data_IF_966843297442
#
_entry.id   IF_966843297442
#
_cell.length_a   1.000
_cell.length_b   1.000
_cell.length_c   1.000
_cell.angle_alpha   90.00
_cell.angle_beta   90.00
_cell.angle_gamma   90.00
#
_symmetry.space_group_name_H-M   'P 1'
#
loop_
_entity.id
_entity.type
_entity.pdbx_description
1 polymer ?
#
# COMPACT_ATOMS: atom_id res chain seq x y z
N UNK A 1 28.09 -2.80 22.17
CA UNK A 1 27.20 -3.36 21.50
C UNK A 1 26.29 -1.67 21.53
N UNK A 2 26.71 -1.50 20.43
CA UNK A 2 25.30 -0.64 19.94
C UNK A 2 25.84 0.55 18.49
N UNK A 3 24.92 -0.01 17.96
CA UNK A 3 24.67 0.21 16.15
C UNK A 3 24.13 1.14 16.13
N UNK A 4 24.70 2.38 15.95
CA UNK A 4 23.64 3.51 15.50
C UNK A 4 24.14 3.91 14.07
N UNK A 5 23.51 3.33 13.10
CA UNK A 5 23.29 3.32 11.43
C UNK A 5 23.09 4.99 11.09
N UNK A 6 23.91 5.49 10.72
CA UNK A 6 23.49 6.80 10.40
C UNK A 6 23.53 7.09 8.87
N UNK A 7 21.68 7.19 8.93
CA UNK A 7 20.95 7.09 7.93
C UNK A 7 21.41 8.95 7.29
N UNK A 8 22.20 8.59 6.06
CA UNK A 8 22.75 10.12 5.72
C UNK A 8 21.82 9.91 4.63
N UNK A 9 20.87 11.30 4.75
CA UNK A 9 20.29 11.98 4.11
C UNK A 9 20.70 12.94 3.62
N UNK A 10 21.52 12.98 2.20
CA UNK A 10 21.50 14.05 1.32
C UNK A 10 20.49 15.02 0.89
N UNK A 11 20.17 16.26 0.97
CA UNK A 11 19.23 17.10 0.47
C UNK A 11 20.19 17.62 -0.19
N UNK A 12 20.35 17.91 -1.87
CA UNK A 12 20.76 18.06 -2.75
C UNK A 12 20.91 19.87 -3.30
N UNK A 13 20.74 20.76 -2.30
CA UNK A 13 20.64 22.12 -2.70
C UNK A 13 21.76 22.62 -3.02
N UNK A 14 22.03 22.78 -3.96
CA UNK A 14 23.04 23.11 -5.37
C UNK A 14 23.79 24.75 -5.01
N UNK A 15 24.69 25.36 -4.61
CA UNK A 15 25.23 26.34 -5.49
C UNK A 15 27.12 26.33 -4.22
N UNK A 16 27.71 26.41 -5.53
CA UNK A 16 29.50 27.19 -5.37
C UNK A 16 30.66 26.37 -5.51
N UNK A 17 30.96 25.95 -6.67
CA UNK A 17 32.15 26.18 -7.13
C UNK A 17 33.59 26.26 -6.13
N UNK A 18 33.97 25.07 -5.99
CA UNK A 18 35.28 25.28 -6.07
C UNK A 18 36.32 24.12 -6.76
N UNK A 19 37.31 23.84 -7.91
CA UNK A 19 37.79 23.57 -8.23
C UNK A 19 38.44 22.24 -7.31
N UNK A 20 38.48 20.79 -8.20
CA UNK A 20 39.87 19.72 -7.69
C UNK A 20 38.91 18.59 -6.59
N UNK A 21 37.89 17.46 -7.26
CA UNK A 21 37.76 16.59 -6.68
C UNK A 21 37.74 15.52 -7.34
N UNK A 22 38.37 14.36 -7.25
CA UNK A 22 38.36 13.02 -8.22
C UNK A 22 37.21 12.92 -8.62
N UNK A 23 36.92 13.39 -9.77
CA UNK A 23 35.77 11.87 -10.02
C UNK A 23 35.38 10.91 -9.64
N UNK A 24 34.66 10.42 -8.36
CA UNK A 24 34.93 8.74 -8.26
C UNK A 24 34.05 8.44 -9.51
N UNK A 25 34.51 7.67 -10.36
CA UNK A 25 34.25 7.21 -11.64
C UNK A 25 32.72 6.00 -11.00
N UNK A 26 31.20 6.56 -11.33
CA UNK A 26 30.51 6.17 -11.18
C UNK A 26 30.30 4.40 -11.98
N UNK A 27 30.96 3.80 -11.00
CA UNK A 27 30.36 2.46 -12.31
C UNK A 27 29.31 1.73 -12.05
N UNK A 28 28.89 2.48 -12.90
CA UNK A 28 26.98 1.97 -13.01
C UNK A 28 26.51 2.60 -14.32
N UNK A 29 25.67 1.85 -14.60
CA UNK A 29 24.89 2.04 -16.27
C UNK A 29 23.84 2.91 -15.95
N UNK A 30 23.30 3.11 -14.72
CA UNK A 30 22.24 3.89 -14.34
C UNK A 30 22.48 5.48 -13.87
N UNK A 31 21.57 5.61 -15.23
CA UNK A 31 21.05 7.39 -15.09
C UNK A 31 19.71 7.49 -14.07
N UNK A 32 20.30 8.10 -12.76
CA UNK A 32 19.29 8.30 -11.59
C UNK A 32 18.46 9.86 -12.29
N UNK A 33 19.16 10.84 -12.82
CA UNK A 33 18.94 11.75 -13.14
C UNK A 33 18.91 12.27 -14.47
N UNK A 34 17.34 13.02 -15.10
CA UNK A 34 17.37 13.09 -16.69
C UNK A 34 16.87 14.47 -16.22
N UNK A 35 17.54 15.78 -17.19
CA UNK A 35 16.74 16.69 -17.29
C UNK A 35 16.05 17.42 -16.02
N UNK A 36 16.74 17.07 -14.57
CA UNK A 36 15.92 17.67 -13.65
C UNK A 36 14.98 16.79 -13.08
N UNK A 37 14.48 15.19 -13.46
CA UNK A 37 13.66 14.51 -12.80
C UNK A 37 14.67 13.17 -12.18
N UNK A 38 14.30 13.18 -11.26
CA UNK A 38 14.57 11.58 -10.78
C UNK A 38 14.25 10.24 -11.16
N UNK A 39 15.26 9.55 -12.42
CA UNK A 39 14.33 8.45 -12.72
C UNK A 39 14.07 7.52 -10.99
N UNK A 40 12.79 6.82 -11.07
CA UNK A 40 12.63 6.08 -10.48
C UNK A 40 12.93 4.84 -11.02
N UNK A 41 13.84 3.60 -9.93
CA UNK A 41 14.02 2.04 -10.44
C UNK A 41 12.94 1.51 -9.87
N UNK A 42 12.00 0.86 -10.48
CA UNK A 42 11.91 0.67 -12.03
C UNK A 42 11.57 1.61 -12.78
N UNK A 43 12.16 2.01 -13.87
CA UNK A 43 11.56 3.03 -15.15
C UNK A 43 10.44 2.58 -15.15
N UNK A 44 8.99 3.22 -15.16
CA UNK A 44 7.84 3.59 -15.69
C UNK A 44 7.83 3.42 -17.03
N UNK A 45 6.91 1.61 -17.75
CA UNK A 45 7.31 1.58 -19.10
C UNK A 45 6.38 2.40 -20.28
N UNK A 46 6.74 2.32 -21.30
CA UNK A 46 5.75 3.68 -22.07
C UNK A 46 4.24 2.42 -22.66
N UNK A 47 3.93 1.70 -21.84
CA UNK A 47 3.23 0.21 -22.47
C UNK A 47 1.65 1.00 -21.28
N UNK A 48 0.64 1.27 -21.87
CA UNK A 48 -0.55 2.05 -21.00
C UNK A 48 -1.23 0.60 -20.39
N UNK A 49 -0.90 -0.50 -20.74
CA UNK A 49 -0.85 -1.20 -19.67
C UNK A 49 0.28 -1.94 -17.91
N UNK A 50 0.87 -0.90 -17.74
CA UNK A 50 1.62 -0.86 -17.23
C UNK A 50 1.30 -0.40 -16.16
N UNK A 51 1.08 -1.62 -14.80
CA UNK A 51 0.56 -0.65 -13.55
C UNK A 51 1.22 0.17 -13.24
N UNK A 52 2.22 0.90 -13.43
CA UNK A 52 3.33 2.23 -12.67
C UNK A 52 2.58 3.29 -13.39
N UNK A 53 2.29 3.05 -14.74
CA UNK A 53 1.47 4.51 -15.78
C UNK A 53 0.25 4.44 -15.61
N UNK A 54 -1.12 3.66 -14.47
CA UNK A 54 -1.80 3.78 -14.41
C UNK A 54 -2.66 5.37 -13.74
N UNK A 55 -3.70 5.75 -14.12
CA UNK A 55 -3.74 7.07 -13.84
C UNK A 55 -4.03 6.90 -12.46
N UNK A 56 -3.91 8.23 -11.32
CA UNK A 56 -4.18 7.90 -9.83
C UNK A 56 -5.67 7.53 -9.48
N UNK A 57 -6.51 7.79 -10.36
CA UNK A 57 -8.22 7.96 -9.94
C UNK A 57 -7.97 6.59 -10.30
N UNK A 58 -7.36 5.79 -11.00
CA UNK A 58 -7.49 4.21 -10.98
C UNK A 58 -6.90 3.37 -9.82
N UNK A 59 -6.20 3.99 -9.30
CA UNK A 59 -4.91 3.53 -7.76
C UNK A 59 -6.17 3.94 -7.07
N UNK A 60 -6.71 4.92 -6.41
CA UNK A 60 -7.43 5.28 -5.57
C UNK A 60 -9.36 4.26 -5.76
N UNK A 61 -9.76 4.08 -7.34
CA UNK A 61 -10.89 3.11 -7.15
C UNK A 61 -10.54 1.58 -6.58
N UNK A 62 -9.41 1.36 -6.94
CA UNK A 62 -9.30 0.10 -6.71
C UNK A 62 -8.70 -0.11 -4.83
N UNK A 63 -8.19 0.81 -4.42
CA UNK A 63 -8.13 0.96 -2.89
C UNK A 63 -9.42 0.95 -1.95
N UNK A 64 -10.14 1.76 -2.73
CA UNK A 64 -11.88 1.91 -2.56
C UNK A 64 -12.79 0.82 -2.66
N UNK A 65 -12.04 -0.27 -3.12
CA UNK A 65 -13.14 -1.03 -3.31
C UNK A 65 -12.77 -2.37 -2.63
N UNK A 66 -11.31 -2.36 -2.48
CA UNK A 66 -11.09 -3.97 -1.59
C UNK A 66 -11.48 -3.34 -0.55
N UNK A 67 -11.00 -1.93 0.11
CA UNK A 67 -11.12 -1.58 1.31
C UNK A 67 -12.84 -2.19 1.64
N UNK A 68 -13.22 -1.37 0.81
CA UNK A 68 -15.40 -1.88 1.06
C UNK A 68 -15.89 -2.99 1.14
N UNK A 69 -14.83 -3.84 -0.28
CA UNK A 69 -15.28 -5.33 0.06
C UNK A 69 -14.71 -5.78 1.41
N UNK A 70 -13.48 -5.68 2.27
CA UNK A 70 -12.94 -6.05 2.97
C UNK A 70 -14.10 -5.49 4.42
N UNK A 71 -14.56 -4.52 4.58
CA UNK A 71 -15.29 -3.87 5.42
C UNK A 71 -16.85 -4.74 5.41
N UNK A 72 -17.26 -4.82 4.01
CA UNK A 72 -18.64 -6.04 4.26
C UNK A 72 -18.39 -6.93 4.59
N UNK A 73 -17.30 -8.12 4.37
CA UNK A 73 -17.32 -9.47 4.29
C UNK A 73 -17.07 -9.16 6.26
N UNK A 74 -16.23 -8.39 6.89
CA UNK A 74 -16.17 -8.34 8.10
C UNK A 74 -17.36 -8.23 8.81
N UNK A 75 -18.13 -7.36 8.35
CA UNK A 75 -19.42 -7.10 9.54
C UNK A 75 -20.54 -8.03 8.85
N UNK A 76 -20.55 -8.57 7.76
CA UNK A 76 -21.19 -10.06 7.60
C UNK A 76 -20.82 -11.31 8.45
N UNK A 77 -19.37 -11.47 8.59
CA UNK A 77 -18.72 -12.80 9.60
C UNK A 77 -19.16 -12.56 10.89
N UNK A 78 -18.90 -10.90 11.36
CA UNK A 78 -19.44 -10.57 12.42
C UNK A 78 -20.38 -10.44 13.27
N UNK A 79 -21.70 -10.18 12.24
CA UNK A 79 -23.03 -10.03 12.68
C UNK A 79 -24.18 -11.59 13.29
N UNK A 80 -23.12 -12.53 12.05
CA UNK A 80 -23.68 -13.86 12.70
C UNK A 80 -24.00 -14.24 14.24
N UNK A 81 -22.83 -13.96 14.77
CA UNK A 81 -23.11 -13.92 16.75
C UNK A 81 -24.10 -13.32 17.36
N UNK A 82 -24.42 -12.12 17.21
CA UNK A 82 -26.04 -11.53 17.83
C UNK A 82 -27.11 -12.30 17.62
N UNK A 83 -26.96 -12.40 16.00
CA UNK A 83 -28.35 -12.64 15.07
C UNK A 83 -28.74 -14.40 15.80
N UNK A 84 -27.97 -14.91 16.02
CA UNK A 84 -28.33 -16.25 16.99
C UNK A 84 -28.44 -15.93 18.20
N UNK A 85 -28.08 -14.89 18.97
CA UNK A 85 -29.23 -14.57 20.29
C UNK A 85 -30.29 -14.22 20.47
N UNK A 86 -30.42 -13.23 19.60
CA UNK A 86 -31.80 -13.21 18.71
C UNK A 86 -32.55 -13.57 18.00
N UNK A 87 -32.60 -14.76 17.71
CA UNK A 87 -33.08 -15.58 17.56
C UNK A 87 -33.87 -16.78 18.42
N UNK A 88 -32.23 -17.07 19.28
CA UNK A 88 -32.88 -17.98 20.40
C UNK A 88 -34.16 -16.85 21.57
N UNK A 89 -33.68 -16.17 21.75
CA UNK A 89 -34.61 -15.30 22.09
C UNK A 89 -35.86 -15.49 22.10
N UNK A 90 -36.23 -15.16 20.82
CA UNK A 90 -37.84 -15.66 20.27
C UNK A 90 -38.16 -16.81 20.10
N UNK A 91 -37.37 -17.33 20.40
CA UNK A 91 -37.99 -19.30 20.73
C UNK A 91 -37.58 -19.83 22.05
N UNK A 92 -38.27 -19.39 23.20
CA UNK A 92 -37.88 -19.51 24.47
C UNK A 92 -38.82 -21.30 24.73
N UNK A 93 -37.61 -21.97 25.07
CA UNK A 93 -37.87 -23.43 25.36
C UNK A 93 -37.69 -24.77 24.19
N UNK A 94 -37.24 -23.70 23.20
CA UNK A 94 -37.43 -24.56 21.65
C UNK A 94 -35.73 -24.30 21.28
N UNK A 95 -34.87 -24.19 22.01
CA UNK A 95 -32.92 -24.01 21.84
C UNK A 95 -32.81 -25.16 20.41
N UNK A 96 -33.33 -26.38 20.45
CA UNK A 96 -33.25 -27.58 19.84
C UNK A 96 -33.78 -27.50 17.93
N UNK A 97 -34.84 -26.33 17.84
CA UNK A 97 -35.33 -26.12 16.67
C UNK A 97 -34.60 -24.27 16.39
N UNK A 98 -34.24 -23.56 17.05
CA UNK A 98 -33.46 -22.78 16.94
C UNK A 98 -32.21 -22.66 15.84
N UNK A 99 -31.32 -24.48 15.69
CA UNK A 99 -30.63 -24.60 14.91
C UNK A 99 -30.80 -24.82 13.56
N UNK A 100 -32.15 -25.25 13.76
CA UNK A 100 -32.91 -25.77 12.38
C UNK A 100 -32.88 -24.40 10.86
N UNK A 101 -33.00 -23.26 11.51
CA UNK A 101 -33.01 -21.80 10.61
C UNK A 101 -31.63 -21.16 10.49
N UNK A 102 -30.28 -21.97 10.81
CA UNK A 102 -29.34 -21.43 10.47
C UNK A 102 -28.39 -22.47 9.57
#
# INVERSE_FOLDING_TARGET
>A
MDKTEAVQVEIASQSDVVKGARQKEVVGNLKLLDGGQTILVPTPSPDPKDPLNLPPWRKWAVLILVSAYGCTAVVLASGLGPIFSIVSASYPGQTARANDLL
#
